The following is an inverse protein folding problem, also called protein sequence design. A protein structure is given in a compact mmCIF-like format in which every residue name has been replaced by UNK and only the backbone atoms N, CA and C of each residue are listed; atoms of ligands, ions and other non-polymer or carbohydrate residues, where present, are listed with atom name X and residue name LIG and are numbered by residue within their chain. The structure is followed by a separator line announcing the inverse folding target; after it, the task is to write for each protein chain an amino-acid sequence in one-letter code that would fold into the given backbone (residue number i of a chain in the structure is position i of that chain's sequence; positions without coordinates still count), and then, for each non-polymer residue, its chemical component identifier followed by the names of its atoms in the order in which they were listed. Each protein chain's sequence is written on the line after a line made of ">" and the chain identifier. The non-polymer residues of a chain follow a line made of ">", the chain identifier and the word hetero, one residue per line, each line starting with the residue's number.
data_IF_581573659051
#
_entry.id   IF_581573659051
#
_cell.length_a   1.000
_cell.length_b   1.000
_cell.length_c   1.000
_cell.angle_alpha   90.00
_cell.angle_beta   90.00
_cell.angle_gamma   90.00
#
_symmetry.space_group_name_H-M   'P 1'
#
loop_
_entity.id
_entity.type
_entity.pdbx_description
1 polymer ?
#
# COMPACT_ATOMS: atom_id res chain seq x y z
N UNK A 1 -16.05 13.78 -2.31
CA UNK A 1 -15.50 12.67 -2.80
C UNK A 1 -14.40 13.39 -3.36
N UNK A 2 -14.30 13.79 -4.81
CA UNK A 2 -12.99 14.61 -5.66
C UNK A 2 -12.53 15.06 -5.20
N UNK A 3 -12.50 16.29 -3.81
CA UNK A 3 -11.62 16.61 -3.72
C UNK A 3 -10.77 15.87 -2.37
N UNK A 4 -11.28 14.72 -1.93
CA UNK A 4 -10.28 13.55 -1.30
C UNK A 4 -9.48 12.84 -1.87
N UNK A 5 -10.04 12.58 -3.23
CA UNK A 5 -8.83 11.60 -4.08
C UNK A 5 -7.71 12.60 -4.41
N UNK A 6 -8.27 13.83 -4.68
CA UNK A 6 -6.88 15.03 -5.88
C UNK A 6 -6.26 15.26 -4.41
N UNK A 7 -6.56 15.33 -3.20
CA UNK A 7 -5.84 15.83 -1.81
C UNK A 7 -5.12 14.48 -1.78
N UNK A 8 -5.43 13.26 -1.64
CA UNK A 8 -4.58 12.65 -1.56
C UNK A 8 -3.50 11.69 -2.42
N UNK A 9 -3.62 12.35 -3.56
CA UNK A 9 -3.16 12.25 -4.97
C UNK A 9 -2.12 13.19 -4.39
N UNK A 10 -2.28 14.94 -4.00
CA UNK A 10 -1.02 15.23 -3.76
C UNK A 10 -0.48 14.85 -2.73
N UNK A 11 -0.81 14.41 -1.63
CA UNK A 11 -0.27 13.76 -0.39
C UNK A 11 0.59 13.04 -0.76
N UNK A 12 -0.12 11.22 -1.25
CA UNK A 12 0.47 10.82 -1.61
C UNK A 12 2.21 10.39 -2.71
N UNK A 13 2.28 11.37 -3.51
CA UNK A 13 2.90 11.86 -4.45
C UNK A 13 4.12 12.77 -4.16
N UNK A 14 4.12 13.49 -3.20
CA UNK A 14 5.12 13.86 -2.32
C UNK A 14 6.54 13.45 -1.83
N UNK A 15 7.61 13.83 -2.72
CA UNK A 15 8.38 12.67 -2.30
C UNK A 15 8.86 12.35 -1.22
N UNK A 16 8.68 13.18 0.03
CA UNK A 16 8.64 12.68 1.40
C UNK A 16 8.37 11.44 1.72
N UNK A 17 6.82 11.55 1.15
CA UNK A 17 6.22 9.77 1.57
C UNK A 17 6.87 8.33 0.76
N UNK A 18 7.78 9.06 -0.52
CA UNK A 18 8.32 7.75 -1.48
C UNK A 18 8.03 6.68 -0.75
N UNK A 19 9.33 6.55 0.36
CA UNK A 19 9.43 5.42 1.22
C UNK A 19 8.42 4.90 2.72
N UNK A 20 7.67 5.98 3.02
CA UNK A 20 6.63 6.14 3.72
C UNK A 20 5.22 5.32 3.81
N UNK A 21 4.65 4.39 4.25
CA UNK A 21 3.63 3.28 4.07
C UNK A 21 2.73 4.53 4.25
N UNK A 22 1.83 4.13 3.45
CA UNK A 22 0.38 4.92 3.60
C UNK A 22 -0.80 4.17 3.74
N UNK A 23 -1.90 4.30 4.79
CA UNK A 23 -3.16 3.58 4.85
C UNK A 23 -4.35 4.79 4.89
N UNK A 24 -4.83 3.96 4.34
CA UNK A 24 -6.52 5.34 4.16
C UNK A 24 -7.61 4.24 4.58
N UNK A 25 -8.42 5.31 5.24
CA UNK A 25 -8.95 5.45 6.66
C UNK A 25 -10.45 5.58 5.68
N UNK A 26 -11.04 5.03 4.95
CA UNK A 26 -12.55 5.20 4.69
C UNK A 26 -13.90 5.07 5.99
N UNK A 27 -13.31 6.29 6.29
CA UNK A 27 -14.28 6.37 8.28
C UNK A 27 -16.18 6.67 7.52
N UNK A 28 -16.78 6.81 8.45
CA UNK A 28 -18.17 6.82 8.22
C UNK A 28 -18.87 5.72 7.66
N UNK A 29 -18.62 4.24 8.03
CA UNK A 29 -19.09 3.28 7.47
C UNK A 29 -20.38 3.33 7.48
N UNK A 30 -20.93 3.72 8.91
CA UNK A 30 -22.51 3.52 9.17
C UNK A 30 -23.29 4.53 8.74
N UNK A 31 -22.67 5.83 8.45
CA UNK A 31 -23.58 6.59 7.97
C UNK A 31 -23.39 6.37 6.22
N UNK A 32 -22.59 5.93 5.61
CA UNK A 32 -22.74 5.36 4.43
C UNK A 32 -23.61 4.33 4.32
N UNK A 33 -23.58 3.37 4.72
CA UNK A 33 -24.76 2.56 4.83
C UNK A 33 -26.02 2.88 4.84
N UNK A 34 -26.50 3.93 5.62
CA UNK A 34 -27.51 4.51 5.93
C UNK A 34 -28.22 5.20 4.34
N UNK A 35 -27.19 6.30 3.52
CA UNK A 35 -27.17 7.09 2.85
C UNK A 35 -27.23 6.51 1.28
N UNK A 36 -26.87 5.45 1.33
CA UNK A 36 -26.61 4.54 -0.06
C UNK A 36 -27.95 3.66 -0.42
N UNK A 37 -28.81 3.83 0.50
CA UNK A 37 -30.47 3.18 0.21
C UNK A 37 -31.11 4.44 -0.51
N UNK A 38 -30.82 5.32 -0.05
CA UNK A 38 -31.93 6.88 -0.73
C UNK A 38 -30.98 7.62 -1.80
N UNK A 39 -29.70 7.18 -1.41
CA UNK A 39 -28.49 8.10 -2.67
C UNK A 39 -27.49 7.46 -3.37
N UNK A 40 -28.17 7.21 -4.52
CA UNK A 40 -27.10 6.11 -5.59
C UNK A 40 -25.57 6.71 -5.55
N UNK A 41 -24.75 6.39 -5.68
CA UNK A 41 -23.58 6.72 -5.98
C UNK A 41 -23.01 7.67 -6.86
N UNK A 42 -24.24 7.17 -8.03
CA UNK A 42 -23.69 7.70 -9.47
C UNK A 42 -23.67 9.24 -9.21
N UNK A 43 -24.58 9.34 -8.51
CA UNK A 43 -24.85 11.21 -8.37
C UNK A 43 -23.11 11.87 -7.99
N UNK A 44 -22.31 10.92 -7.51
CA UNK A 44 -21.23 11.36 -7.24
C UNK A 44 -20.22 10.83 -8.59
N UNK A 45 -20.48 9.45 -8.67
CA UNK A 45 -19.46 9.19 -9.94
C UNK A 45 -20.40 8.52 -10.95
N UNK A 46 -20.23 8.85 -11.97
CA UNK A 46 -21.29 8.84 -12.98
C UNK A 46 -21.15 7.68 -13.55
N UNK A 47 -19.93 7.19 -14.01
CA UNK A 47 -18.83 6.04 -13.92
C UNK A 47 -18.99 4.56 -13.19
N UNK A 48 -20.02 4.83 -12.17
CA UNK A 48 -19.95 3.80 -11.08
C UNK A 48 -21.45 2.71 -11.63
N UNK A 49 -20.81 1.60 -12.12
CA UNK A 49 -22.00 0.32 -12.81
C UNK A 49 -22.54 -0.52 -11.73
N UNK A 50 -22.34 -0.47 -10.39
CA UNK A 50 -22.74 -1.41 -9.66
C UNK A 50 -24.15 -1.23 -8.84
N UNK A 51 -24.36 -1.85 -8.56
CA UNK A 51 -25.71 -1.83 -7.82
C UNK A 51 -25.83 -0.60 -7.21
N UNK A 52 -27.60 -0.07 -6.98
CA UNK A 52 -27.66 0.98 -6.51
C UNK A 52 -28.40 0.61 -5.18
N UNK A 53 -28.09 1.65 -4.21
CA UNK A 53 -28.75 1.13 -2.76
C UNK A 53 -27.87 0.04 -1.62
N UNK A 54 -26.96 -0.70 -2.41
CA UNK A 54 -25.84 -1.64 -1.71
C UNK A 54 -24.11 -1.04 -1.54
N UNK A 55 -24.32 -0.79 -0.13
CA UNK A 55 -23.00 -0.43 0.37
C UNK A 55 -21.77 -1.08 0.01
N UNK A 56 -21.77 -2.09 -0.24
CA UNK A 56 -20.37 -3.05 -0.21
C UNK A 56 -20.17 -2.65 -1.76
N UNK A 57 -20.84 -3.05 -3.25
CA UNK A 57 -20.11 -2.83 -3.70
C UNK A 57 -19.71 -1.38 -4.42
N UNK A 58 -20.00 -0.61 -3.97
CA UNK A 58 -19.85 1.12 -3.41
C UNK A 58 -18.44 1.11 -3.06
N UNK A 59 -18.77 0.40 -2.07
CA UNK A 59 -17.46 0.61 -1.11
C UNK A 59 -15.80 0.28 -1.59
N UNK A 60 -16.41 -1.13 -2.32
CA UNK A 60 -15.11 -1.42 -3.29
C UNK A 60 -14.82 -0.43 -4.60
N UNK A 61 -15.95 -0.35 -5.15
CA UNK A 61 -15.51 0.95 -5.93
C UNK A 61 -14.72 2.32 -5.31
N UNK A 62 -15.20 2.64 -4.04
CA UNK A 62 -14.38 3.78 -3.88
C UNK A 62 -12.98 3.07 -3.31
N UNK A 63 -13.01 2.12 -2.47
CA UNK A 63 -11.67 1.66 -2.40
C UNK A 63 -10.63 1.72 -3.70
N UNK A 64 -11.09 0.77 -4.94
CA UNK A 64 -10.42 1.17 -6.25
C UNK A 64 -10.22 2.38 -6.33
N UNK A 65 -11.23 3.49 -6.03
CA UNK A 65 -10.59 4.82 -6.76
C UNK A 65 -9.61 5.19 -6.15
N UNK A 66 -9.09 4.77 -4.94
CA UNK A 66 -7.93 4.79 -4.23
C UNK A 66 -6.84 4.50 -4.48
N UNK A 67 -6.73 3.14 -5.14
CA UNK A 67 -5.77 2.50 -5.28
C UNK A 67 -4.84 3.17 -6.67
N UNK A 68 -6.04 3.03 -7.55
CA UNK A 68 -5.75 3.71 -9.16
C UNK A 68 -5.32 4.73 -8.51
N UNK A 69 -5.60 5.78 -7.89
CA UNK A 69 -4.91 6.99 -8.02
C UNK A 69 -3.65 6.82 -7.27
N UNK A 70 -3.24 6.04 -6.26
CA UNK A 70 -2.38 6.14 -5.90
C UNK A 70 -0.93 5.23 -7.09
N UNK A 71 -1.63 4.27 -7.70
CA UNK A 71 -0.71 3.62 -8.95
C UNK A 71 -0.05 4.67 -9.54
N UNK A 72 -1.76 5.75 -10.49
CA UNK A 72 -0.97 6.83 -11.11
C UNK A 72 0.16 8.14 -10.69
N UNK A 73 0.40 7.80 -9.32
CA UNK A 73 1.42 9.00 -8.51
C UNK A 73 2.42 8.46 -8.81
N UNK A 74 2.57 7.17 -7.59
CA UNK A 74 3.56 6.09 -7.21
C UNK A 74 3.52 4.97 -6.99
N UNK A 75 4.17 4.30 -8.98
CA UNK A 75 3.91 3.23 -9.51
C UNK A 75 5.01 2.13 -8.59
N UNK A 76 3.95 1.01 -8.59
CA UNK A 76 4.85 0.08 -7.70
C UNK A 76 4.62 0.33 -5.80
N UNK A 77 4.37 1.09 -5.83
CA UNK A 77 3.41 1.35 -4.02
C UNK A 77 1.68 1.32 -4.07
N UNK A 78 1.68 0.16 -3.03
CA UNK A 78 0.72 0.12 -2.92
C UNK A 78 -0.64 0.76 -1.92
N UNK A 79 -1.88 0.98 -1.58
CA UNK A 79 -2.01 1.44 -0.46
C UNK A 79 -3.28 0.53 0.18
N UNK A 80 -3.35 0.07 1.56
CA UNK A 80 -4.29 -0.58 2.27
C UNK A 80 -5.40 0.34 2.35
N UNK A 81 -6.05 0.06 2.35
CA UNK A 81 -8.01 0.61 2.44
C UNK A 81 -8.49 0.24 3.28
N UNK A 82 -8.42 0.29 4.92
CA UNK A 82 -9.65 0.31 5.64
C UNK A 82 -11.23 1.06 5.85
N UNK A 83 -12.16 0.54 5.61
CA UNK A 83 -13.57 0.89 5.84
C UNK A 83 -13.99 0.45 7.00
N UNK A 84 -14.00 1.58 8.16
CA UNK A 84 -14.34 1.70 9.59
C UNK A 84 -15.47 2.53 9.63
N UNK A 85 -16.57 2.23 10.70
CA UNK A 85 -17.13 3.30 11.59
C UNK A 85 -16.22 3.63 12.76
N UNK A 86 -15.62 4.97 12.75
CA UNK A 86 -14.77 5.38 14.06
C UNK A 86 -15.03 5.17 14.90
N UNK A 87 -16.90 5.48 15.20
CA UNK A 87 -17.20 5.16 16.75
C UNK A 87 -17.41 3.76 17.36
N UNK A 88 -17.19 2.89 16.28
CA UNK A 88 -17.46 1.54 16.42
C UNK A 88 -16.03 0.99 16.66
N UNK A 89 -15.97 0.67 18.39
CA UNK A 89 -14.38 -0.22 18.85
C UNK A 89 -13.76 -1.17 18.34
N UNK A 90 -14.37 -2.02 18.02
CA UNK A 90 -13.72 -2.89 17.14
C UNK A 90 -13.39 -2.76 15.88
N UNK A 91 -14.29 -1.54 15.03
CA UNK A 91 -13.19 -1.73 13.45
C UNK A 91 -11.79 -0.74 13.42
N UNK A 92 -12.31 0.22 14.52
CA UNK A 92 -10.95 0.74 15.36
C UNK A 92 -9.97 -0.37 15.45
N UNK A 93 -10.14 -1.62 16.31
CA UNK A 93 -9.44 -2.49 16.81
C UNK A 93 -8.27 -3.07 15.54
N UNK A 94 -9.45 -3.74 15.12
CA UNK A 94 -9.25 -4.76 13.63
C UNK A 94 -8.39 -3.99 12.66
N UNK A 95 -8.81 -2.68 12.44
CA UNK A 95 -7.96 -1.81 11.48
C UNK A 95 -6.50 -1.46 11.91
N UNK A 96 -6.76 -1.09 12.99
CA UNK A 96 -5.51 -0.64 13.90
C UNK A 96 -4.45 -1.88 13.85
N UNK A 97 -4.98 -2.94 14.16
CA UNK A 97 -4.06 -4.38 14.49
C UNK A 97 -3.57 -4.55 13.27
N UNK A 98 -4.33 -4.47 11.99
CA UNK A 98 -4.10 -4.81 10.75
C UNK A 98 -3.04 -3.79 10.34
N UNK A 99 -2.85 -2.86 10.33
CA UNK A 99 -1.84 -1.57 10.15
C UNK A 99 -0.55 -1.85 11.01
N UNK A 100 -0.51 -2.16 11.98
CA UNK A 100 0.76 -2.87 12.89
C UNK A 100 1.25 -4.08 12.65
N UNK A 101 0.91 -4.95 11.55
CA UNK A 101 1.18 -5.81 11.10
C UNK A 101 1.58 -5.66 9.88
N UNK A 102 1.35 -5.00 8.80
CA UNK A 102 1.73 -4.05 7.65
C UNK A 102 2.96 -3.68 7.98
N UNK A 103 3.18 -2.52 9.21
CA UNK A 103 4.30 -1.73 9.67
C UNK A 103 5.57 -2.82 10.12
N UNK A 104 5.30 -4.15 10.66
CA UNK A 104 6.07 -5.52 10.95
C UNK A 104 6.73 -5.74 10.11
N UNK A 105 5.66 -6.39 9.30
CA UNK A 105 6.28 -6.82 7.46
C UNK A 105 6.96 -6.20 7.33
N UNK A 106 6.89 -4.64 7.14
CA UNK A 106 7.76 -4.12 6.17
C UNK A 106 8.89 -3.68 6.95
N UNK A 107 9.42 -3.88 8.41
CA UNK A 107 10.13 -3.71 8.96
C UNK A 107 11.73 -5.08 8.90
N UNK A 108 10.40 -6.28 8.95
CA UNK A 108 11.18 -7.76 8.99
C UNK A 108 11.64 -7.59 7.99
N UNK A 109 10.69 -7.19 6.29
CA UNK A 109 11.55 -7.38 5.33
C UNK A 109 13.16 -6.73 4.91
N UNK A 110 12.97 -5.68 5.41
CA UNK A 110 14.45 -4.99 5.59
C UNK A 110 15.19 -4.97 6.12
N UNK A 111 14.95 -5.84 7.32
CA UNK A 111 15.91 -6.70 8.36
C UNK A 111 16.41 -7.71 7.81
N UNK A 112 15.60 -8.50 7.18
CA UNK A 112 15.80 -9.91 6.21
C UNK A 112 17.04 -9.60 5.14
N UNK A 113 16.44 -8.18 4.21
CA UNK A 113 17.51 -7.50 3.03
C UNK A 113 19.17 -7.75 3.59
N UNK A 114 19.01 -6.81 4.44
CA UNK A 114 20.40 -5.83 5.39
C UNK A 114 20.87 -7.27 5.70
N UNK A 115 20.90 -8.63 6.32
CA UNK A 115 21.57 -9.61 6.23
C UNK A 115 22.00 -10.59 5.60
N UNK A 116 21.12 -10.35 4.19
CA UNK A 116 21.39 -11.32 3.15
C UNK A 116 22.44 -10.35 2.22
N UNK A 117 22.79 -8.85 2.29
CA UNK A 117 23.34 -8.06 1.69
C UNK A 117 24.94 -7.82 2.91
N UNK A 118 25.15 -8.84 4.10
CA UNK A 118 25.82 -8.69 4.72
C UNK A 118 26.59 -9.70 4.65
N UNK A 119 25.78 -10.77 4.44
CA UNK A 119 26.38 -12.23 3.93
C UNK A 119 27.02 -12.52 2.43
N UNK A 120 26.83 -11.70 1.33
CA UNK A 120 27.26 -11.77 -0.02
C UNK A 120 28.62 -10.48 0.71
N UNK A 121 29.89 -11.35 0.66
CA UNK A 121 30.65 -10.59 1.06
C UNK A 121 31.08 -9.62 0.14
N UNK A 122 32.46 -8.78 0.35
CA UNK A 122 32.47 -7.34 -0.64
C UNK A 122 32.57 -7.60 -1.88
N UNK A 123 31.95 -7.16 -2.82
CA UNK A 123 32.50 -7.21 -4.37
C UNK A 123 33.96 -7.44 -4.53
N UNK A 124 34.85 -6.70 -4.18
CA UNK A 124 36.09 -6.77 -4.38
C UNK A 124 36.71 -7.91 -4.28
N UNK A 125 36.49 -8.89 -2.45
CA UNK A 125 36.55 -9.99 -2.22
C UNK A 125 36.18 -10.68 -3.40
N UNK A 126 35.00 -10.55 -3.40
CA UNK A 126 34.51 -11.84 -4.68
C UNK A 126 35.06 -11.98 -5.90
N UNK A 127 35.76 -10.76 -6.19
CA UNK A 127 36.68 -10.30 -7.66
C UNK A 127 38.09 -10.93 -7.71
N UNK A 128 38.81 -10.88 -6.04
CA UNK A 128 39.71 -11.30 -5.83
C UNK A 128 40.15 -12.53 -5.99
N UNK A 129 38.75 -13.60 -5.51
CA UNK A 129 38.71 -14.57 -5.31
C UNK A 129 38.44 -15.18 -6.64
N UNK A 130 38.18 -14.54 -7.50
CA UNK A 130 37.47 -15.12 -9.24
C UNK A 130 39.17 -14.96 -9.85
N UNK A 131 40.05 -13.97 -9.78
CA UNK A 131 41.09 -13.32 -10.19
C UNK A 131 42.20 -15.11 -9.51
N UNK A 132 42.29 -15.33 -8.26
CA UNK A 132 43.12 -16.56 -7.68
C UNK A 132 42.85 -18.23 -8.65
N UNK A 133 41.46 -17.65 -8.82
CA UNK A 133 41.24 -19.29 -9.47
C UNK A 133 41.99 -19.62 -11.01
N UNK A 134 42.31 -18.11 -11.86
CA UNK A 134 42.95 -18.18 -12.76
C UNK A 134 44.45 -18.54 -13.47
N UNK A 135 44.81 -18.90 -12.30
CA UNK A 135 46.52 -19.31 -12.90
C UNK A 135 46.26 -20.85 -13.01
N UNK A 136 46.94 -21.31 -14.41
CA UNK A 136 47.27 -22.00 -14.00
C UNK A 136 48.82 -22.73 -13.96
N UNK A 137 48.40 -24.09 -12.82
CA UNK A 137 49.58 -24.99 -13.34
C UNK A 137 50.58 -24.81 -14.83
N UNK A 138 51.64 -24.44 -14.20
CA UNK A 138 53.30 -24.58 -15.05
C UNK A 138 53.98 -26.00 -14.57
N UNK A 139 53.65 -26.75 -14.69
CA UNK A 139 54.34 -27.77 -14.65
C UNK A 139 55.92 -27.82 -15.32
N UNK A 140 56.57 -28.52 -14.57
CA UNK A 140 58.10 -28.83 -14.93
C UNK A 140 59.47 -27.52 -14.73
#
# INVERSE_FOLDING_TARGET
>A
MHESLELFTEVAGNPIFEKTPIFVFLNKKDLFEEMIVTKSLKKCFPEYDGPDGEAMPALRFIEQKYKQAMLSKVPGKDVTVHVIAARVRMDMKIAFGEVKDEIRRSFDSKSARRKSFSKLGSPRAAIERLQKIGSPLNSR
#
